data_IF_103547883275
#
_entry.id   IF_103547883275
#
_cell.length_a   1.000
_cell.length_b   1.000
_cell.length_c   1.000
_cell.angle_alpha   90.00
_cell.angle_beta   90.00
_cell.angle_gamma   90.00
#
_symmetry.space_group_name_H-M   'P 1'
#
loop_
_entity.id
_entity.type
_entity.pdbx_description
1 polymer ?
#
# COMPACT_ATOMS: atom_id res chain seq x y z
N UNK A 1 12.80 33.08 -20.99
CA UNK A 1 11.42 33.66 -19.99
C UNK A 1 11.56 34.84 -20.07
N UNK A 2 9.65 35.53 -20.70
CA UNK A 2 9.31 36.94 -19.94
C UNK A 2 8.99 37.05 -18.39
N UNK A 3 9.52 38.18 -17.76
CA UNK A 3 9.33 38.20 -16.46
C UNK A 3 7.83 38.54 -16.80
N UNK A 4 7.44 37.53 -15.92
CA UNK A 4 5.37 37.59 -14.91
C UNK A 4 5.34 39.21 -14.73
N UNK A 5 3.69 39.09 -15.22
CA UNK A 5 3.13 40.53 -15.26
C UNK A 5 3.19 41.15 -13.41
N UNK A 6 3.32 42.22 -13.35
CA UNK A 6 3.10 42.57 -12.12
C UNK A 6 1.79 42.32 -11.25
N UNK A 7 0.67 42.49 -12.51
CA UNK A 7 -0.55 41.81 -11.69
C UNK A 7 -0.59 40.49 -11.09
N UNK A 8 -0.12 39.39 -11.88
CA UNK A 8 0.18 37.76 -11.77
C UNK A 8 1.48 37.83 -10.70
N UNK A 9 2.00 38.37 -10.49
CA UNK A 9 3.41 38.50 -8.90
C UNK A 9 2.36 38.81 -8.00
N UNK A 10 1.44 39.91 -7.56
CA UNK A 10 0.47 40.24 -7.07
C UNK A 10 0.26 39.18 -6.36
N UNK A 11 -0.75 38.38 -7.47
CA UNK A 11 -1.97 37.15 -7.29
C UNK A 11 -0.91 36.31 -6.76
N UNK A 12 0.29 36.15 -7.16
CA UNK A 12 0.94 34.73 -7.12
C UNK A 12 1.45 35.24 -5.38
N UNK A 13 1.78 36.32 -4.98
CA UNK A 13 2.28 36.33 -3.30
C UNK A 13 0.80 36.77 -2.40
N UNK A 14 -0.29 36.86 -3.01
CA UNK A 14 -1.50 36.81 -1.99
C UNK A 14 -1.76 35.03 -2.00
N UNK A 15 -1.79 33.93 -3.00
CA UNK A 15 -2.13 32.92 -2.78
C UNK A 15 -0.80 32.11 -2.18
N UNK A 16 0.40 32.83 -2.06
CA UNK A 16 1.33 32.21 -0.98
C UNK A 16 1.04 32.65 0.85
N UNK A 17 0.80 34.02 0.48
CA UNK A 17 0.18 34.33 1.60
C UNK A 17 -1.14 33.81 2.42
N UNK A 18 -2.06 33.67 1.42
CA UNK A 18 -3.20 32.12 1.80
C UNK A 18 -2.54 30.93 1.92
N UNK A 19 -2.45 30.40 1.26
CA UNK A 19 -1.68 29.36 1.77
C UNK A 19 -1.01 29.22 3.14
N UNK A 20 -0.12 30.35 3.82
CA UNK A 20 0.83 30.29 5.08
C UNK A 20 -0.17 30.26 5.54
N UNK A 21 -1.20 31.07 6.05
CA UNK A 21 -2.25 31.70 6.74
C UNK A 21 -2.88 30.48 7.23
N UNK A 22 -3.35 29.31 6.12
CA UNK A 22 -4.21 28.37 6.14
C UNK A 22 -3.53 26.73 6.74
N UNK A 23 -1.90 26.99 6.22
CA UNK A 23 -1.00 25.86 7.30
C UNK A 23 -1.10 26.11 8.85
N UNK A 24 -1.17 27.41 8.55
CA UNK A 24 -0.90 27.84 10.40
C UNK A 24 -2.09 27.90 11.25
N UNK A 25 -3.16 28.18 10.49
CA UNK A 25 -4.33 27.73 11.05
C UNK A 25 -4.97 26.21 11.27
N UNK A 26 -4.25 25.61 10.47
CA UNK A 26 -4.61 24.41 10.47
C UNK A 26 -3.26 23.86 11.62
N UNK A 27 -2.08 24.28 11.80
CA UNK A 27 -0.97 23.87 12.97
C UNK A 27 -1.56 24.35 14.34
N UNK A 28 -2.00 25.35 14.02
CA UNK A 28 -2.57 25.74 15.62
C UNK A 28 -3.83 24.98 16.17
N UNK A 29 -5.16 24.47 15.31
CA UNK A 29 -5.84 23.75 15.36
C UNK A 29 -5.47 22.36 16.02
N UNK A 30 -4.64 21.63 15.05
CA UNK A 30 -4.04 20.27 15.33
C UNK A 30 -3.38 20.27 16.69
N UNK A 31 -2.45 21.74 17.36
CA UNK A 31 -1.81 21.92 18.12
C UNK A 31 -2.43 21.54 19.12
N UNK A 32 -4.01 21.98 19.68
CA UNK A 32 -4.74 21.83 20.48
C UNK A 32 -5.25 20.17 20.96
N UNK A 33 -5.09 19.76 19.96
CA UNK A 33 -5.95 18.30 20.15
C UNK A 33 -5.10 17.59 21.03
N UNK A 34 -6.00 16.43 22.12
CA UNK A 34 -5.37 15.49 22.68
C UNK A 34 -3.67 14.68 21.90
N UNK A 35 -2.93 14.77 22.88
CA UNK A 35 -1.43 14.08 22.17
C UNK A 35 -0.98 13.14 23.12
N UNK A 36 -0.70 11.98 22.77
CA UNK A 36 -0.18 11.07 23.70
C UNK A 36 1.57 10.32 23.04
N UNK A 37 2.01 10.13 23.88
CA UNK A 37 3.06 8.98 23.41
C UNK A 37 2.79 7.72 22.24
N UNK A 38 3.81 7.77 21.04
CA UNK A 38 3.35 6.53 20.01
C UNK A 38 4.03 5.77 19.90
N UNK A 39 4.39 4.80 18.63
CA UNK A 39 5.41 3.97 17.99
C UNK A 39 6.72 5.04 17.70
N UNK A 40 7.01 6.13 18.08
CA UNK A 40 8.50 6.76 17.80
C UNK A 40 8.47 7.96 18.83
N UNK A 41 9.57 8.88 18.40
CA UNK A 41 9.45 10.18 19.35
C UNK A 41 8.50 11.08 19.02
N UNK A 42 7.81 11.16 17.80
CA UNK A 42 6.92 11.73 17.97
C UNK A 42 5.55 11.50 18.60
N UNK A 43 5.27 12.78 19.33
CA UNK A 43 3.75 12.50 19.91
C UNK A 43 2.93 12.31 18.53
N UNK A 44 2.08 11.36 19.14
CA UNK A 44 0.13 11.52 17.83
C UNK A 44 -0.69 12.04 18.76
N UNK A 45 -1.45 13.32 17.86
CA UNK A 45 -2.32 13.77 18.20
C UNK A 45 -3.47 13.03 17.66
N UNK A 46 -5.09 13.07 18.31
CA UNK A 46 -6.15 12.22 18.17
C UNK A 46 -6.99 13.57 17.51
N UNK A 47 -6.95 13.09 16.14
CA UNK A 47 -8.51 13.85 15.32
C UNK A 47 -9.28 13.63 15.98
N UNK A 48 -10.22 14.48 16.09
CA UNK A 48 -11.83 14.32 15.97
C UNK A 48 -12.76 13.42 15.75
N UNK A 49 -12.31 12.68 14.49
CA UNK A 49 -12.19 11.72 14.11
C UNK A 49 -12.01 10.17 14.71
N UNK A 50 -11.26 10.42 15.65
CA UNK A 50 -10.50 9.41 16.56
C UNK A 50 -9.24 8.72 15.96
N UNK A 51 -8.36 9.37 14.95
CA UNK A 51 -7.18 8.73 14.49
C UNK A 51 -6.12 9.56 15.18
N UNK A 52 -4.81 8.70 14.95
CA UNK A 52 -3.56 9.16 15.37
C UNK A 52 -2.80 9.51 14.56
N UNK A 53 -2.39 10.65 14.38
CA UNK A 53 -1.09 11.16 13.49
C UNK A 53 -0.29 12.57 14.40
N UNK A 54 1.20 12.07 13.62
CA UNK A 54 1.96 13.16 13.88
C UNK A 54 1.25 15.06 13.11
N UNK A 55 1.52 16.03 14.10
CA UNK A 55 1.06 17.32 13.38
C UNK A 55 1.76 18.02 12.40
N UNK A 56 2.22 17.80 11.69
CA UNK A 56 2.81 18.11 10.49
C UNK A 56 2.13 17.18 9.08
N UNK A 57 1.78 16.11 9.65
CA UNK A 57 1.27 15.17 8.68
C UNK A 57 -0.26 15.81 8.75
N UNK A 58 -1.19 15.55 10.09
CA UNK A 58 -2.41 16.26 9.53
C UNK A 58 -2.99 17.46 9.22
N UNK A 59 -1.81 18.01 9.22
CA UNK A 59 -1.53 19.71 8.49
C UNK A 59 -1.63 19.46 7.59
N UNK A 60 -0.72 18.34 6.60
CA UNK A 60 -1.02 17.93 5.61
C UNK A 60 -2.23 17.64 4.95
N UNK A 61 -2.88 16.80 5.71
CA UNK A 61 -4.00 16.34 5.16
C UNK A 61 -5.13 17.22 5.27
N UNK A 62 -4.81 18.08 6.11
CA UNK A 62 -6.64 19.19 6.46
C UNK A 62 -6.37 19.85 5.66
N UNK A 63 -4.87 20.47 5.13
CA UNK A 63 -4.36 21.58 4.02
C UNK A 63 -4.85 20.60 2.30
N UNK A 64 -5.01 19.68 2.36
CA UNK A 64 -4.89 19.05 1.23
C UNK A 64 -6.46 18.69 0.70
N UNK A 65 -7.67 18.82 2.20
CA UNK A 65 -9.04 18.39 2.16
C UNK A 65 -9.80 20.22 1.61
N UNK A 66 -8.79 21.05 2.05
CA UNK A 66 -9.16 22.18 1.98
C UNK A 66 -9.03 22.84 0.10
N UNK A 67 -7.51 21.86 -0.19
CA UNK A 67 -7.18 22.75 -1.33
C UNK A 67 -6.90 21.84 -2.92
N UNK A 68 -7.12 20.84 -2.45
CA UNK A 68 -7.03 19.22 -3.42
C UNK A 68 -8.22 19.71 -4.57
N UNK A 69 -8.06 20.48 -5.55
CA UNK A 69 -8.30 19.88 -7.01
C UNK A 69 -8.49 18.78 -7.61
N UNK A 70 -9.17 17.85 -7.31
CA UNK A 70 -9.10 16.44 -8.42
C UNK A 70 -9.76 16.76 -10.02
N UNK A 71 -9.16 15.86 -10.55
CA UNK A 71 -9.27 15.74 -11.87
C UNK A 71 -9.74 14.24 -12.23
N UNK A 72 -10.74 14.29 -13.06
CA UNK A 72 -11.15 12.83 -13.31
C UNK A 72 -10.50 11.48 -13.58
N UNK A 73 -9.09 12.23 -14.30
CA UNK A 73 -8.14 11.48 -14.17
C UNK A 73 -7.45 10.61 -12.99
N UNK A 74 -7.20 11.43 -12.19
CA UNK A 74 -6.19 11.26 -11.02
C UNK A 74 -6.49 10.00 -10.60
N UNK A 75 -5.45 9.12 -10.31
CA UNK A 75 -5.08 7.92 -9.00
C UNK A 75 -4.55 8.03 -7.94
N UNK A 76 -5.44 7.82 -6.86
CA UNK A 76 -4.71 8.01 -5.26
C UNK A 76 -4.79 6.88 -4.63
N UNK A 77 -3.08 6.37 -4.80
CA UNK A 77 -2.86 5.25 -3.88
C UNK A 77 -3.31 5.31 -2.64
N UNK A 78 -3.99 4.99 -2.00
CA UNK A 78 -4.03 4.95 -0.20
C UNK A 78 -3.50 3.76 0.34
N UNK A 79 -2.55 3.58 1.50
CA UNK A 79 -2.42 2.51 2.23
C UNK A 79 -2.24 2.91 4.09
N UNK A 80 -2.29 1.63 4.73
CA UNK A 80 -2.08 2.14 5.98
C UNK A 80 -0.16 2.64 5.73
N UNK A 81 0.70 2.90 6.72
CA UNK A 81 1.95 2.68 6.42
C UNK A 81 2.17 1.71 6.53
N UNK A 82 3.41 1.32 5.28
CA UNK A 82 4.26 -0.53 5.51
C UNK A 82 3.49 -1.37 4.75
N UNK A 83 1.97 -0.88 4.75
CA UNK A 83 0.95 -2.32 3.90
C UNK A 83 1.40 -2.36 2.63
N UNK A 84 2.86 -2.08 1.90
CA UNK A 84 3.23 -2.10 0.89
C UNK A 84 3.35 -1.38 -0.70
N UNK A 85 3.08 0.39 0.41
CA UNK A 85 3.12 1.55 -0.57
C UNK A 85 4.26 1.68 -1.67
N UNK A 86 5.17 1.40 -1.27
CA UNK A 86 6.71 1.43 -2.62
C UNK A 86 6.37 0.55 -3.60
N UNK A 87 5.88 -0.88 -3.45
CA UNK A 87 5.10 -1.82 -3.81
C UNK A 87 4.05 -1.28 -5.26
N UNK A 88 3.45 -0.65 -4.69
CA UNK A 88 2.21 -0.11 -4.91
C UNK A 88 2.22 0.98 -5.94
N UNK A 89 3.33 1.81 -5.66
CA UNK A 89 3.79 2.61 -6.05
C UNK A 89 4.36 2.26 -7.65
N UNK A 90 5.00 1.58 -7.15
CA UNK A 90 6.18 1.34 -8.59
C UNK A 90 5.31 0.39 -9.60
N UNK A 91 4.36 -0.32 -9.43
CA UNK A 91 3.44 -1.44 -10.08
C UNK A 91 2.40 0.27 -10.90
N UNK A 92 1.78 0.88 -10.11
CA UNK A 92 0.71 1.95 -10.86
C UNK A 92 1.69 2.85 -11.84
N UNK A 93 2.83 3.54 -11.14
CA UNK A 93 3.77 3.87 -12.32
C UNK A 93 4.32 3.45 -13.50
N UNK A 94 4.97 2.39 -13.40
CA UNK A 94 4.86 1.37 -14.27
C UNK A 94 3.92 0.99 -15.57
N UNK A 95 2.92 0.26 -14.87
CA UNK A 95 1.21 0.56 -15.45
C UNK A 95 1.10 0.97 -16.38
N UNK A 96 0.96 2.50 -16.04
CA UNK A 96 0.41 3.68 -16.59
C UNK A 96 1.48 4.70 -17.56
N UNK A 97 2.17 4.94 -17.70
CA UNK A 97 3.49 4.89 -17.87
C UNK A 97 4.24 3.84 -19.04
N UNK A 98 3.71 2.95 -18.93
CA UNK A 98 4.95 1.72 -19.69
C UNK A 98 5.00 2.37 -21.71
N UNK A 99 4.19 3.29 -21.97
CA UNK A 99 4.40 3.60 -23.72
C UNK A 99 5.09 4.13 -23.30
N UNK A 100 5.55 5.33 -22.26
CA UNK A 100 6.51 6.33 -22.43
C UNK A 100 7.34 5.87 -21.77
N UNK A 101 7.45 5.10 -20.54
CA UNK A 101 8.49 4.49 -20.32
C UNK A 101 8.48 2.61 -20.54
N UNK A 102 9.29 2.41 -21.16
CA UNK A 102 9.06 0.76 -21.19
C UNK A 102 9.78 0.43 -20.47
N UNK A 103 9.55 -1.01 -19.65
CA UNK A 103 10.45 -1.84 -18.55
C UNK A 103 11.51 -2.27 -19.28
N UNK A 104 11.72 -2.66 -20.72
CA UNK A 104 12.88 -2.48 -21.53
C UNK A 104 13.73 -1.87 -21.92
N UNK A 105 13.59 -0.43 -21.71
CA UNK A 105 14.15 0.83 -21.69
C UNK A 105 15.52 0.81 -21.28
N UNK A 106 16.61 0.34 -22.26
CA UNK A 106 17.87 0.52 -21.20
C UNK A 106 18.36 1.83 -20.96
N UNK A 107 18.26 1.63 -19.66
CA UNK A 107 18.87 2.84 -18.55
C UNK A 107 18.07 4.04 -18.51
N UNK A 108 17.02 4.09 -19.48
CA UNK A 108 16.10 5.56 -19.35
C UNK A 108 14.85 5.42 -18.77
N UNK A 109 14.89 4.17 -17.97
CA UNK A 109 13.69 4.16 -17.16
C UNK A 109 13.24 5.19 -15.87
N UNK A 110 12.66 5.97 -15.86
CA UNK A 110 13.00 6.50 -14.18
C UNK A 110 13.32 6.13 -13.13
N UNK A 111 12.91 4.99 -12.85
CA UNK A 111 13.43 3.96 -11.14
C UNK A 111 14.77 3.88 -11.32
N UNK A 112 15.48 4.21 -12.78
CA UNK A 112 17.00 4.46 -12.58
C UNK A 112 17.44 5.48 -11.80
N UNK A 113 16.43 6.80 -11.42
CA UNK A 113 17.05 8.13 -11.11
C UNK A 113 16.35 8.30 -9.85
N UNK A 114 14.88 7.98 -10.09
CA UNK A 114 14.00 8.81 -8.88
C UNK A 114 13.31 7.46 -8.46
N UNK A 115 13.10 7.59 -7.17
CA UNK A 115 12.36 5.76 -6.00
C UNK A 115 10.88 5.79 -6.57
N UNK A 116 10.40 5.35 -5.88
CA UNK A 116 8.90 5.33 -6.40
C UNK A 116 8.08 6.24 -5.86
N UNK A 117 8.75 6.98 -4.34
CA UNK A 117 7.75 7.92 -3.62
C UNK A 117 8.33 9.52 -4.13
N UNK A 118 8.96 9.51 -5.30
CA UNK A 118 9.00 10.39 -6.25
C UNK A 118 8.38 10.53 -7.33
N UNK A 119 8.34 9.46 -7.91
CA UNK A 119 7.18 9.33 -9.02
C UNK A 119 6.02 9.52 -8.63
N UNK A 120 5.40 9.05 -7.49
CA UNK A 120 4.00 9.02 -7.02
C UNK A 120 4.30 9.72 -5.24
N UNK A 121 4.01 10.90 -5.35
CA UNK A 121 4.26 11.63 -4.24
C UNK A 121 2.97 11.66 -3.28
N UNK A 122 3.41 11.94 -2.38
CA UNK A 122 2.64 12.07 -1.12
C UNK A 122 1.85 12.90 -1.00
N UNK A 123 0.59 13.14 -0.91
CA UNK A 123 -0.25 14.84 -0.60
C UNK A 123 0.08 15.37 0.57
N UNK A 124 0.07 14.73 1.87
CA UNK A 124 0.43 15.25 3.05
C UNK A 124 2.28 15.09 3.77
N UNK A 125 3.02 14.36 2.84
CA UNK A 125 4.22 14.17 3.56
C UNK A 125 4.88 14.76 2.15
N UNK A 126 4.90 15.34 0.90
CA UNK A 126 5.46 15.61 0.18
C UNK A 126 5.05 17.07 -0.97
N UNK A 127 3.54 17.01 -0.94
CA UNK A 127 3.26 18.41 -1.67
C UNK A 127 2.55 19.15 -0.54
N UNK A 128 1.86 19.19 0.27
CA UNK A 128 1.03 19.79 1.07
C UNK A 128 1.66 19.84 2.28
N UNK A 129 3.03 20.95 2.37
CA UNK A 129 3.75 21.28 3.51
C UNK A 129 4.11 22.78 3.71
N UNK A 130 4.74 23.00 4.56
CA UNK A 130 4.71 24.39 5.24
C UNK A 130 5.13 25.84 4.30
N UNK A 131 6.14 25.13 3.24
CA UNK A 131 7.03 26.07 2.57
C UNK A 131 6.13 26.38 1.62
N UNK A 132 5.55 25.84 0.71
CA UNK A 132 5.18 26.50 -0.86
C UNK A 132 3.54 25.22 -0.98
N UNK A 133 2.50 25.85 -1.57
CA UNK A 133 1.46 25.27 -2.32
C UNK A 133 1.95 24.30 -3.71
N UNK A 134 1.57 23.68 -3.51
CA UNK A 134 1.56 22.70 -4.45
C UNK A 134 1.45 23.25 -6.05
N UNK A 135 1.64 23.47 -7.03
CA UNK A 135 1.15 23.82 -8.20
C UNK A 135 1.17 22.24 -9.04
N UNK A 136 0.06 21.36 -8.87
CA UNK A 136 -0.53 20.38 -9.29
C UNK A 136 -0.80 20.51 -10.65
N UNK A 137 -1.43 22.25 -10.99
CA UNK A 137 -1.74 22.13 -12.38
C UNK A 137 -0.85 21.92 -13.99
N UNK A 138 0.27 21.73 -13.30
CA UNK A 138 1.44 22.04 -13.96
C UNK A 138 1.71 20.32 -14.70
N UNK A 139 1.37 19.26 -13.90
CA UNK A 139 1.38 18.07 -13.65
C UNK A 139 0.80 17.20 -14.69
N UNK A 140 1.07 16.40 -15.52
CA UNK A 140 0.45 15.60 -16.97
C UNK A 140 -0.80 15.13 -16.62
N UNK A 141 -1.65 14.19 -17.28
CA UNK A 141 -2.64 13.50 -16.66
C UNK A 141 -2.13 12.53 -17.41
N UNK A 142 -2.62 11.29 -16.82
CA UNK A 142 -3.48 11.03 -15.27
C UNK A 142 -2.19 11.62 -14.08
N UNK A 143 -2.82 12.44 -13.31
CA UNK A 143 -2.10 12.30 -11.84
C UNK A 143 -1.91 11.06 -11.17
N UNK A 144 -0.81 11.31 -10.46
CA UNK A 144 -0.76 10.11 -9.26
C UNK A 144 -0.75 10.38 -8.36
N UNK A 145 -0.76 10.41 -7.23
CA UNK A 145 -0.69 10.34 -6.02
C UNK A 145 -0.95 9.33 -4.87
N UNK A 146 -0.49 9.61 -4.23
CA UNK A 146 -0.52 8.82 -2.63
C UNK A 146 -0.58 9.63 -1.18
N UNK A 147 -1.17 8.86 -0.50
CA UNK A 147 -1.89 9.33 1.05
C UNK A 147 -1.66 7.97 1.59
N UNK A 148 -1.66 8.35 2.90
CA UNK A 148 -1.58 7.46 4.30
C UNK A 148 -3.26 7.54 4.93
N UNK A 149 -3.60 8.95 4.38
CA UNK A 149 -4.64 9.22 4.94
C UNK A 149 -6.23 8.20 5.44
N UNK A 150 -6.81 7.86 6.42
CA UNK A 150 -7.98 6.90 6.46
C UNK A 150 -9.03 7.88 5.46
N UNK A 151 -9.60 6.71 5.13
CA UNK A 151 -11.10 7.15 3.72
C UNK A 151 -11.76 8.60 3.96
N UNK A 152 -12.01 8.41 5.16
CA UNK A 152 -13.11 9.63 5.55
C UNK A 152 -12.21 11.02 6.00
N UNK A 153 -10.83 11.11 5.85
CA UNK A 153 -9.86 12.37 5.70
C UNK A 153 -8.78 12.60 4.14
N UNK A 154 -9.69 11.53 3.29
CA UNK A 154 -9.05 11.85 2.07
C UNK A 154 -9.78 13.28 1.60
N UNK A 155 -9.11 14.19 0.69
CA UNK A 155 -10.02 15.44 0.41
C UNK A 155 -11.06 15.02 -0.41
N UNK A 156 -12.36 15.74 -0.01
CA UNK A 156 -13.62 15.79 -0.28
C UNK A 156 -13.82 16.15 -1.64
N UNK A 157 -12.57 16.53 -2.56
CA UNK A 157 -12.45 16.12 -4.18
C UNK A 157 -12.57 14.71 -4.74
N UNK A 158 -11.43 13.76 -3.75
CA UNK A 158 -11.71 12.63 -3.94
C UNK A 158 -12.55 11.68 -3.66
N UNK A 159 -13.65 11.99 -2.77
CA UNK A 159 -14.46 11.27 -2.31
C UNK A 159 -15.94 11.43 -2.75
N UNK A 160 -15.74 12.69 -3.60
CA UNK A 160 -17.42 12.92 -3.45
C UNK A 160 -17.83 12.75 -4.91
N UNK A 161 -19.64 12.27 -4.81
CA UNK A 161 -20.44 11.57 -5.99
C UNK A 161 -19.98 12.01 -7.50
N UNK A 162 -20.63 10.96 -7.89
CA UNK A 162 -20.12 10.48 -9.16
C UNK A 162 -19.16 11.70 -10.33
N UNK A 163 -19.14 13.04 -9.99
CA UNK A 163 -18.50 14.44 -10.83
C UNK A 163 -17.15 14.37 -10.74
N UNK A 164 -15.93 13.78 -9.50
CA UNK A 164 -15.26 14.04 -9.31
C UNK A 164 -13.61 13.14 -10.39
N UNK A 165 -14.96 12.14 -10.93
CA UNK A 165 -13.93 10.99 -11.52
C UNK A 165 -12.90 9.74 -11.19
N UNK A 166 -12.04 10.78 -9.85
CA UNK A 166 -10.86 10.32 -9.58
C UNK A 166 -10.95 8.86 -8.71
N UNK A 167 -9.94 7.99 -8.83
CA UNK A 167 -9.68 6.39 -8.79
C UNK A 167 -9.14 6.17 -7.52
N UNK A 168 -9.40 5.36 -6.38
CA UNK A 168 -8.62 4.74 -5.20
C UNK A 168 -7.88 3.55 -5.58
N UNK A 169 -7.00 3.33 -5.28
CA UNK A 169 -6.20 2.24 -5.20
C UNK A 169 -5.83 1.94 -3.85
N UNK A 170 -6.75 1.19 -3.13
CA UNK A 170 -6.25 0.72 -1.76
C UNK A 170 -5.26 -0.83 -1.33
N UNK A 171 -4.37 -0.33 -0.62
CA UNK A 171 -3.76 -1.85 -0.20
C UNK A 171 -3.42 -1.97 0.96
N UNK A 172 -4.12 -3.17 2.02
CA UNK A 172 -3.77 -3.82 3.19
C UNK A 172 -2.83 -4.63 3.08
N UNK A 173 -2.38 -5.17 4.15
CA UNK A 173 -1.48 -5.87 4.96
C UNK A 173 -1.83 -6.87 5.71
N UNK A 174 -1.58 -7.55 6.44
CA UNK A 174 -1.72 -8.73 8.08
C UNK A 174 -1.15 -7.81 8.59
N UNK A 175 -2.17 -7.49 9.75
CA UNK A 175 -1.66 -6.15 11.07
C UNK A 175 -0.50 -6.54 11.46
N UNK A 176 -0.30 -8.23 11.36
CA UNK A 176 1.04 -8.41 12.40
C UNK A 176 2.60 -8.26 11.66
N UNK A 177 2.05 -8.25 9.77
CA UNK A 177 3.15 -8.04 9.21
C UNK A 177 3.61 -6.67 9.36
N UNK A 178 2.12 -5.81 8.98
CA UNK A 178 2.66 -4.24 9.13
C UNK A 178 2.79 -3.85 10.36
N UNK A 179 2.57 -4.01 11.64
CA UNK A 179 3.08 -3.90 12.95
C UNK A 179 4.55 -4.09 12.86
N UNK A 180 5.07 -5.37 12.73
CA UNK A 180 6.29 -5.69 12.67
C UNK A 180 7.26 -4.50 11.38
N UNK A 181 6.42 -4.45 10.20
CA UNK A 181 7.46 -3.58 9.25
C UNK A 181 7.48 -1.92 9.65
N UNK A 182 6.61 -1.89 10.74
CA UNK A 182 6.44 -0.45 11.08
C UNK A 182 7.48 0.12 12.16
N UNK A 183 7.55 -0.97 13.23
CA UNK A 183 8.78 -1.34 13.89
C UNK A 183 9.88 -1.14 13.45
N UNK A 184 10.93 -1.61 12.79
CA UNK A 184 11.73 -2.04 12.00
C UNK A 184 12.02 -0.66 11.14
N UNK A 185 10.95 -0.14 10.29
CA UNK A 185 11.25 1.23 9.83
C UNK A 185 11.27 2.06 10.88
N UNK A 186 10.88 2.44 12.03
CA UNK A 186 11.18 3.31 12.79
C UNK A 186 12.16 3.19 13.91
N UNK A 187 12.78 2.32 14.39
CA UNK A 187 13.98 1.74 14.79
C UNK A 187 14.97 1.81 14.09
N UNK A 188 15.25 1.81 12.94
CA UNK A 188 16.10 2.21 11.93
C UNK A 188 16.20 4.04 11.74
N UNK A 189 15.16 4.70 11.68
CA UNK A 189 15.41 6.28 12.11
C UNK A 189 15.68 6.20 13.69
N UNK A 190 15.18 6.27 14.66
CA UNK A 190 15.78 6.14 16.09
C UNK A 190 16.71 5.51 16.06
N UNK A 191 17.76 4.43 15.35
CA UNK A 191 19.29 4.25 15.89
C UNK A 191 20.19 5.22 15.11
N UNK A 192 19.70 5.89 13.47
CA UNK A 192 20.20 6.83 12.60
C UNK A 192 20.58 8.53 13.42
N UNK A 193 19.30 8.56 14.58
CA UNK A 193 19.46 9.74 15.29
C UNK A 193 19.90 9.58 16.79
N UNK A 194 20.13 8.40 17.36
CA UNK A 194 21.22 8.22 18.57
C UNK A 194 19.97 7.94 19.76
N UNK A 195 18.98 7.73 19.23
CA UNK A 195 17.23 7.29 19.89
C UNK A 195 17.48 6.07 20.44
N UNK A 196 16.76 5.50 21.12
CA UNK A 196 16.25 4.26 21.71
C UNK A 196 15.44 3.62 20.96
N UNK A 197 15.93 2.49 20.59
CA UNK A 197 14.66 1.54 20.33
C UNK A 197 13.75 1.27 20.90
N UNK A 198 12.61 1.23 20.29
CA UNK A 198 11.39 0.78 20.69
C UNK A 198 11.05 -0.65 20.70
N UNK A 199 10.94 -1.18 21.70
CA UNK A 199 10.82 -2.70 21.99
C UNK A 199 9.31 -3.13 21.30
N UNK A 200 9.39 -4.44 21.03
CA UNK A 200 8.23 -4.99 20.40
C UNK A 200 7.03 -5.08 21.42
N UNK A 201 7.04 -5.35 22.31
CA UNK A 201 6.28 -5.67 23.22
C UNK A 201 5.36 -4.26 23.41
N UNK A 202 5.91 -3.14 23.46
CA UNK A 202 5.91 -1.50 23.36
C UNK A 202 4.85 -1.52 21.96
N UNK A 203 5.75 -1.78 21.17
CA UNK A 203 4.98 -1.30 20.33
C UNK A 203 3.88 -1.79 19.65
N UNK A 204 3.59 -3.50 20.23
CA UNK A 204 2.24 -4.38 20.43
C UNK A 204 1.15 -3.50 20.59
N UNK A 205 1.91 -2.85 22.23
CA UNK A 205 0.65 -2.43 23.20
C UNK A 205 0.00 -0.92 21.92
N UNK A 206 1.01 0.36 21.69
CA UNK A 206 0.87 1.13 21.23
C UNK A 206 -0.32 0.62 19.64
N UNK A 207 -0.12 -0.12 19.02
CA UNK A 207 -0.83 -1.13 17.84
C UNK A 207 -1.99 -1.09 18.51
N UNK A 208 -2.46 -2.27 19.00
CA UNK A 208 -3.46 -2.93 19.37
C UNK A 208 -4.35 -1.49 20.34
N UNK A 209 -4.25 -0.96 20.75
CA UNK A 209 -4.47 0.47 21.39
C UNK A 209 -5.08 1.41 20.49
N UNK A 210 -4.92 1.17 19.05
CA UNK A 210 -4.72 1.91 18.14
C UNK A 210 -3.92 3.33 17.95
N UNK A 211 -3.20 3.16 18.50
CA UNK A 211 -2.27 4.68 18.65
C UNK A 211 -1.12 4.55 18.12
N UNK A 212 -1.43 4.29 16.93
CA UNK A 212 0.29 3.77 15.70
C UNK A 212 -0.30 5.39 14.72
N UNK A 213 0.73 5.89 14.19
CA UNK A 213 0.55 6.80 12.58
C UNK A 213 -0.55 6.01 11.94
N UNK A 214 -1.57 7.07 11.32
CA UNK A 214 -2.42 6.76 10.97
C UNK A 214 -3.48 6.13 11.38
N UNK A 215 -3.72 5.42 12.89
CA UNK A 215 -4.18 4.46 13.07
C UNK A 215 -5.65 4.93 13.94
N UNK A 216 -6.48 4.18 14.28
CA UNK A 216 -6.17 2.45 14.57
C UNK A 216 -6.29 1.85 12.97
N UNK A 217 -5.43 1.09 13.32
CA UNK A 217 -5.71 -0.02 12.02
C UNK A 217 -6.36 -0.77 11.39
N UNK A 218 -7.81 -1.27 12.01
CA UNK A 218 -8.18 -2.15 12.04
C UNK A 218 -9.82 -0.84 11.19
N UNK A 219 -9.80 0.11 12.01
CA UNK A 219 -10.68 1.26 11.28
C UNK A 219 -10.59 1.68 9.94
N UNK A 220 -8.98 1.80 9.56
CA UNK A 220 -8.57 2.40 8.47
C UNK A 220 -8.76 1.65 7.46
N UNK A 221 -8.95 0.00 7.26
CA UNK A 221 -9.01 -1.12 6.42
C UNK A 221 -10.41 -1.20 6.18
N UNK A 222 -10.97 -0.87 7.32
CA UNK A 222 -12.49 -1.12 6.91
C UNK A 222 -12.95 -0.21 6.61
N UNK A 223 -12.71 1.23 6.62
CA UNK A 223 -13.27 2.79 5.70
C UNK A 223 -12.63 2.27 4.23
N UNK A 224 -11.72 1.88 3.67
CA UNK A 224 -11.44 1.80 2.21
C UNK A 224 -12.29 0.08 1.82
N UNK A 225 -12.66 -0.77 2.43
CA UNK A 225 -13.13 -1.54 2.62
C UNK A 225 -14.70 -1.33 1.97
N UNK A 226 -15.37 -0.94 2.92
CA UNK A 226 -16.58 -0.26 3.35
C UNK A 226 -16.84 0.69 1.69
N UNK A 227 -16.07 1.63 0.95
CA UNK A 227 -15.65 2.54 0.05
C UNK A 227 -15.83 1.31 -0.84
N UNK A 228 -15.08 0.32 -1.47
CA UNK A 228 -14.52 -0.78 -2.30
C UNK A 228 -16.02 -1.25 -2.79
N UNK A 229 -16.77 -1.85 -1.70
CA UNK A 229 -18.01 -2.54 -1.49
C UNK A 229 -19.18 -1.53 -2.22
N UNK A 230 -18.88 -0.15 -1.80
CA UNK A 230 -19.92 0.87 -2.39
C UNK A 230 -19.49 1.46 -3.49
N UNK A 231 -18.55 1.30 -3.88
CA UNK A 231 -18.03 1.75 -5.21
C UNK A 231 -17.10 1.02 -5.78
N UNK A 232 -17.02 -0.03 -6.35
CA UNK A 232 -15.89 -0.74 -6.74
C UNK A 232 -15.27 -0.56 -7.96
N UNK A 233 -16.08 0.13 -9.21
CA UNK A 233 -15.49 1.29 -9.92
C UNK A 233 -14.27 2.87 -9.61
N UNK A 234 -14.76 2.97 -8.86
CA UNK A 234 -14.17 4.24 -8.20
C UNK A 234 -12.79 3.73 -6.92
N UNK A 235 -13.21 2.64 -6.28
CA UNK A 235 -12.16 2.02 -5.21
C UNK A 235 -12.13 0.25 -5.42
N UNK A 236 -10.62 0.03 -5.67
CA UNK A 236 -9.58 -1.09 -6.09
C UNK A 236 -9.30 -1.70 -4.38
N UNK A 237 -9.35 -2.31 -3.90
CA UNK A 237 -8.94 -2.85 -2.74
C UNK A 237 -8.04 -4.48 -3.24
N UNK A 238 -6.82 -3.95 -2.95
CA UNK A 238 -5.99 -5.69 -2.91
C UNK A 238 -5.37 -5.74 -1.27
N UNK A 239 -4.78 -6.70 -1.30
CA UNK A 239 -4.31 -7.38 -0.47
C UNK A 239 -2.72 -7.85 -0.81
N UNK A 240 -1.75 -6.89 0.17
CA UNK A 240 -0.46 -7.38 -0.21
C UNK A 240 -0.24 -8.71 -0.17
N UNK A 241 -1.00 -9.43 0.59
CA UNK A 241 0.03 -11.42 0.17
C UNK A 241 -0.93 -12.17 -0.72
N UNK A 242 -1.85 -11.70 -1.48
CA UNK A 242 -2.93 -11.81 -2.65
C UNK A 242 -1.55 -11.48 -4.04
N UNK A 243 -1.36 -9.94 -3.97
CA UNK A 243 -0.52 -9.58 -4.73
C UNK A 243 1.14 -10.28 -5.32
N UNK A 244 1.59 -10.81 -3.73
CA UNK A 244 2.70 -11.47 -4.10
C UNK A 244 2.26 -12.92 -4.61
N UNK A 245 1.15 -13.00 -4.33
CA UNK A 245 0.77 -14.80 -4.66
C UNK A 245 0.86 -14.86 -6.38
N UNK A 246 0.16 -13.65 -7.08
CA UNK A 246 -0.30 -13.65 -7.88
C UNK A 246 0.30 -12.11 -8.99
N UNK A 247 1.57 -11.34 -9.01
CA UNK A 247 1.36 -10.25 -8.87
C UNK A 247 0.75 -9.46 -10.72
N UNK A 248 1.12 -10.59 -11.76
CA UNK A 248 0.61 -10.42 -12.51
C UNK A 248 -1.18 -10.11 -13.24
N UNK A 249 -2.12 -10.87 -12.01
CA UNK A 249 -3.18 -10.90 -12.29
C UNK A 249 -3.21 -9.38 -11.53
N UNK A 250 -2.42 -9.20 -10.40
CA UNK A 250 -3.12 -7.90 -9.67
C UNK A 250 -2.73 -7.06 -10.86
N UNK A 251 -1.44 -6.62 -11.77
CA UNK A 251 -0.94 -5.84 -12.76
C UNK A 251 -2.04 -5.77 -13.66
N UNK A 252 -2.67 -6.84 -14.60
CA UNK A 252 -3.75 -6.24 -14.95
C UNK A 252 -4.92 -5.92 -14.50
N UNK A 253 -5.57 -6.66 -13.29
CA UNK A 253 -6.35 -5.48 -12.40
C UNK A 253 -6.37 -4.46 -12.30
N UNK A 254 -4.57 -3.75 -12.26
CA UNK A 254 -4.44 -2.72 -11.85
C UNK A 254 -4.62 -1.92 -13.12
N UNK A 255 -4.33 -2.11 -13.95
CA UNK A 255 -4.51 -1.39 -15.63
C UNK A 255 -6.03 -1.42 -15.84
N UNK A 256 -6.63 -2.44 -15.86
CA UNK A 256 -8.34 -2.34 -16.00
C UNK A 256 -8.49 -1.28 -15.38
N UNK A 257 -8.29 -1.33 -13.70
CA UNK A 257 -9.31 -0.19 -12.95
C UNK A 257 -8.99 1.07 -13.25
N UNK A 258 -7.20 1.40 -13.97
CA UNK A 258 -6.77 2.84 -13.65
C UNK A 258 -7.28 2.96 -15.65
N UNK A 259 -7.89 2.31 -16.20
CA UNK A 259 -7.98 2.48 -17.73
C UNK A 259 -6.86 2.45 -18.23
N UNK A 260 -5.83 2.16 -18.60
CA UNK A 260 -4.46 1.31 -19.16
C UNK A 260 -4.63 0.10 -19.46
N UNK A 261 -5.65 -0.94 -19.84
CA UNK A 261 -5.45 -1.56 -20.18
C UNK A 261 -4.06 -2.25 -21.25
N UNK A 262 -3.80 -3.62 -20.75
CA UNK A 262 -2.92 -4.17 -22.15
C UNK A 262 -3.84 -4.58 -22.75
N UNK A 263 -2.99 -4.08 -24.01
CA UNK A 263 -3.62 -4.84 -25.30
C UNK A 263 -3.31 -6.08 -25.47
N UNK A 264 -3.67 -6.85 -26.52
CA UNK A 264 -3.42 -8.10 -26.22
C UNK A 264 -1.51 -8.58 -27.36
N UNK A 265 -1.11 -7.69 -28.04
CA UNK A 265 -0.04 -7.43 -28.49
C UNK A 265 1.31 -7.16 -27.35
N UNK A 266 0.56 -6.29 -26.48
CA UNK A 266 1.31 -5.94 -25.03
C UNK A 266 1.70 -7.38 -24.04
N UNK A 267 0.43 -8.10 -24.01
CA UNK A 267 0.19 -9.29 -23.23
C UNK A 267 1.13 -10.58 -23.86
N UNK A 268 0.92 -10.31 -24.91
CA UNK A 268 1.74 -11.74 -26.01
C UNK A 268 3.34 -11.39 -26.01
N UNK A 269 3.48 -10.13 -26.03
CA UNK A 269 4.90 -9.48 -25.69
C UNK A 269 5.63 -9.39 -24.42
N UNK A 270 4.66 -10.27 -23.57
CA UNK A 270 4.97 -10.20 -21.83
C UNK A 270 5.28 -8.68 -21.49
N UNK A 271 4.26 -8.06 -21.89
CA UNK A 271 4.82 -6.26 -20.90
C UNK A 271 4.41 -6.80 -19.64
N UNK A 272 2.92 -7.53 -19.19
CA UNK A 272 2.67 -7.30 -18.12
C UNK A 272 4.04 -8.13 -16.98
N UNK A 273 5.07 -9.21 -17.88
CA UNK A 273 6.16 -9.51 -16.96
C UNK A 273 6.27 -8.81 -17.17
N UNK A 274 7.57 -8.06 -17.67
CA UNK A 274 8.17 -7.13 -17.43
C UNK A 274 7.94 -6.33 -16.68
N UNK A 275 6.73 -5.37 -16.49
CA UNK A 275 6.30 -4.82 -15.32
C UNK A 275 6.47 -5.39 -14.16
N UNK A 276 6.15 -6.76 -13.80
CA UNK A 276 6.37 -7.27 -12.61
C UNK A 276 7.79 -7.57 -12.05
N UNK A 277 9.02 -7.78 -13.29
CA UNK A 277 10.25 -7.82 -12.86
C UNK A 277 10.53 -6.63 -12.94
N UNK A 278 10.35 -5.53 -13.43
CA UNK A 278 10.98 -3.99 -13.10
C UNK A 278 10.51 -3.65 -11.86
N UNK A 279 9.08 -4.00 -11.19
CA UNK A 279 8.83 -3.20 -9.97
C UNK A 279 9.38 -4.81 -8.74
N UNK A 280 9.92 -5.89 -9.27
CA UNK A 280 10.07 -6.77 -8.12
C UNK A 280 10.92 -6.51 -6.73
N UNK A 281 10.89 -6.89 -6.31
CA UNK A 281 11.99 -6.77 -4.58
C UNK A 281 13.27 -6.60 -4.84
N UNK A 282 13.61 -7.97 -5.91
CA UNK A 282 15.41 -8.00 -5.78
C UNK A 282 15.52 -7.00 -6.90
N UNK A 283 14.65 -6.38 -8.02
CA UNK A 283 15.19 -5.72 -8.93
C UNK A 283 15.08 -4.09 -7.98
N UNK A 284 14.15 -4.13 -7.52
CA UNK A 284 14.00 -2.52 -7.29
C UNK A 284 15.30 -2.36 -5.86
N UNK A 285 15.43 -2.94 -4.95
CA UNK A 285 16.45 -2.66 -4.21
C UNK A 285 17.79 -2.94 -4.84
N UNK A 286 18.38 -3.51 -5.64
CA UNK A 286 19.29 -3.09 -6.85
C UNK A 286 19.68 -1.93 -7.44
N UNK A 287 18.44 -1.06 -7.51
CA UNK A 287 18.47 0.18 -8.69
C UNK A 287 19.48 1.19 -7.89
N UNK A 288 19.98 2.04 -8.44
CA UNK A 288 20.63 3.39 -7.98
C UNK A 288 19.81 4.41 -7.17
N UNK A 289 18.68 4.55 -7.76
CA UNK A 289 18.13 5.13 -7.01
C UNK A 289 16.93 5.29 -5.72
N UNK A 290 17.34 3.96 -5.50
CA UNK A 290 17.07 3.28 -3.72
C UNK A 290 18.25 3.00 -3.20
N UNK A 291 19.69 2.47 -3.90
CA UNK A 291 20.94 2.72 -2.74
C UNK A 291 21.37 3.38 -2.02
N UNK A 292 20.82 4.79 -3.39
CA UNK A 292 22.35 6.30 -3.03
C UNK A 292 21.39 7.19 -3.02
N UNK A 293 19.60 7.39 -3.15
CA UNK A 293 18.68 8.28 -3.55
C UNK A 293 18.04 8.33 -2.25
N UNK A 294 17.38 9.56 -1.77
CA UNK A 294 16.94 10.04 -0.94
C UNK A 294 15.36 10.40 -0.72
N UNK A 295 14.36 10.30 -0.15
CA UNK A 295 12.92 10.82 -0.51
C UNK A 295 12.78 11.94 0.59
N UNK A 296 12.42 12.76 0.58
CA UNK A 296 12.48 14.59 1.11
C UNK A 296 11.32 14.04 1.58
N UNK A 297 10.34 13.76 3.49
CA UNK A 297 9.42 14.22 3.78
C UNK A 297 9.24 15.31 4.50
N UNK A 298 8.34 15.80 4.77
CA UNK A 298 7.74 16.83 5.85
C UNK A 298 8.27 17.18 7.15
N UNK A 299 8.56 15.92 7.62
CA UNK A 299 10.00 16.18 8.68
C UNK A 299 10.88 15.69 8.69
N UNK A 300 11.34 15.35 7.61
CA UNK A 300 12.87 14.52 7.65
C UNK A 300 12.96 14.17 5.94
N UNK A 301 14.46 13.84 5.95
CA UNK A 301 14.95 13.21 5.03
C UNK A 301 15.19 11.48 4.89
N UNK A 302 14.41 10.76 4.09
CA UNK A 302 14.84 9.53 4.28
C UNK A 302 15.17 8.88 3.06
N UNK A 303 16.03 7.79 3.98
CA UNK A 303 17.33 7.10 2.76
C UNK A 303 16.34 6.57 1.85
N UNK A 304 16.18 5.91 0.79
CA UNK A 304 15.39 5.18 0.05
C UNK A 304 15.46 3.65 0.32
N UNK A 305 16.64 3.13 0.42
CA UNK A 305 16.62 2.17 1.50
C UNK A 305 16.27 1.54 2.93
N UNK A 306 15.78 2.35 3.00
CA UNK A 306 15.13 2.35 4.69
C UNK A 306 13.04 1.68 4.19
N UNK A 307 13.24 2.12 2.72
CA UNK A 307 11.76 1.12 2.34
C UNK A 307 11.36 0.22 2.04
N UNK A 308 13.18 -0.52 2.13
CA UNK A 308 13.35 -2.03 1.66
C UNK A 308 13.78 -2.58 2.72
N UNK A 309 13.24 -4.38 3.18
CA UNK A 309 13.66 -4.79 4.11
C UNK A 309 14.12 -6.34 3.83
N UNK A 310 12.47 -7.16 3.99
CA UNK A 310 12.40 -8.35 3.11
C UNK A 310 11.35 -8.32 2.17
N UNK A 311 10.52 -7.57 1.74
CA UNK A 311 9.61 -8.03 1.09
C UNK A 311 9.09 -9.29 1.29
N UNK A 312 8.29 -9.85 2.62
CA UNK A 312 7.86 -11.39 2.53
C UNK A 312 6.19 -11.25 3.36
N UNK A 313 6.15 -12.13 3.32
CA UNK A 313 4.33 -12.28 3.93
C UNK A 313 4.99 -13.67 5.19
N UNK A 314 4.61 -12.90 6.59
CA UNK A 314 4.57 -14.10 7.23
C UNK A 314 5.83 -14.09 8.39
N UNK A 315 6.51 -13.11 7.86
CA UNK A 315 8.02 -12.77 8.60
C UNK A 315 7.66 -12.37 10.11
N UNK A 316 6.41 -11.64 10.32
CA UNK A 316 6.15 -11.44 11.98
C UNK A 316 6.16 -12.65 12.93
N UNK A 317 6.63 -13.44 12.55
CA UNK A 317 6.68 -14.94 13.26
C UNK A 317 8.17 -15.06 14.30
N UNK A 318 8.90 -14.20 13.06
CA UNK A 318 10.35 -13.92 13.94
C UNK A 318 10.49 -13.25 14.78
N UNK A 319 9.09 -12.04 14.94
CA UNK A 319 9.62 -10.70 15.94
C UNK A 319 8.47 -10.99 16.82
N UNK A 320 7.49 -11.28 17.26
CA UNK A 320 5.91 -11.53 17.71
C UNK A 320 6.16 -12.62 18.76
N UNK A 321 5.96 -12.60 19.72
CA UNK A 321 5.33 -13.92 20.42
C UNK A 321 3.78 -14.67 20.10
N UNK A 322 3.74 -15.45 20.26
CA UNK A 322 2.44 -16.21 20.26
C UNK A 322 1.02 -15.85 20.83
N UNK A 323 1.99 -15.09 22.22
CA UNK A 323 0.52 -14.24 22.88
C UNK A 323 0.06 -13.23 22.18
N UNK A 324 1.12 -12.45 21.72
CA UNK A 324 1.35 -10.78 21.09
C UNK A 324 0.12 -11.45 19.65
N UNK A 325 1.13 -12.13 18.91
CA UNK A 325 -0.19 -12.41 17.68
C UNK A 325 -1.73 -12.92 18.05
N UNK A 326 -2.07 -13.89 18.80
CA UNK A 326 -3.22 -13.90 19.21
C UNK A 326 -4.23 -12.41 19.63
N UNK A 327 -3.12 -11.94 20.56
CA UNK A 327 -3.91 -10.49 20.74
C UNK A 327 -4.45 -9.71 19.78
N UNK A 328 -3.58 -9.53 18.40
CA UNK A 328 -3.50 -9.00 17.59
C UNK A 328 -4.71 -9.56 16.75
N UNK A 329 -4.67 -10.99 16.22
CA UNK A 329 -5.63 -11.55 15.48
C UNK A 329 -7.03 -11.60 16.43
N UNK A 330 -7.02 -11.68 18.30
CA UNK A 330 -8.35 -11.99 18.85
C UNK A 330 -9.02 -9.94 18.50
N UNK A 331 -8.49 -8.57 18.40
CA UNK A 331 -9.02 -8.12 17.79
C UNK A 331 -9.16 -7.81 16.18
N UNK A 332 -8.28 -7.96 15.91
CA UNK A 332 -8.64 -8.24 14.41
C UNK A 332 -10.20 -8.80 13.59
N UNK A 333 -10.42 -10.21 14.53
CA UNK A 333 -11.16 -10.95 14.40
C UNK A 333 -12.51 -10.05 15.02
N UNK A 334 -12.94 -9.69 15.77
CA UNK A 334 -13.87 -9.09 16.80
C UNK A 334 -14.09 -7.95 15.81
N UNK A 335 -12.96 -6.90 15.41
CA UNK A 335 -13.58 -5.42 14.45
C UNK A 335 -13.64 -5.97 13.04
N UNK A 336 -13.39 -6.87 12.74
CA UNK A 336 -13.99 -7.46 11.38
C UNK A 336 -15.53 -7.75 11.39
N UNK A 337 -15.60 -9.14 12.53
CA UNK A 337 -16.61 -9.42 12.83
C UNK A 337 -18.08 -8.14 13.20
N UNK A 338 -17.77 -7.54 13.89
CA UNK A 338 -18.67 -6.75 14.32
C UNK A 338 -19.40 -5.83 13.31
N UNK A 339 -18.31 -5.38 12.03
CA UNK A 339 -19.11 -4.63 11.05
C UNK A 339 -19.55 -5.25 9.89
N UNK A 340 -19.14 -6.34 9.58
CA UNK A 340 -19.60 -7.47 8.82
C UNK A 340 -21.48 -7.59 9.72
N UNK A 341 -21.76 -7.26 10.67
CA UNK A 341 -23.50 -7.29 11.35
C UNK A 341 -24.02 -6.13 11.00
N UNK A 342 -22.93 -5.27 10.86
CA UNK A 342 -23.63 -4.11 10.35
C UNK A 342 -24.14 -3.86 9.22
N UNK A 343 -23.33 -3.92 8.28
CA UNK A 343 -23.56 -4.03 7.27
C UNK A 343 -24.51 -4.94 6.56
N UNK A 344 -24.66 -5.99 7.14
CA UNK A 344 -25.56 -6.90 6.80
C UNK A 344 -26.85 -6.50 7.27
N UNK A 345 -27.06 -5.96 8.73
CA UNK A 345 -28.25 -5.08 8.89
C UNK A 345 -29.04 -4.14 8.01
N UNK A 346 -28.16 -3.18 7.12
CA UNK A 346 -27.83 -1.85 7.08
C UNK A 346 -28.39 -2.72 5.02
N UNK A 347 -28.23 -3.97 4.81
CA UNK A 347 -27.87 -4.12 3.20
C UNK A 347 -29.48 -4.87 3.41
N UNK A 348 -30.07 -6.02 4.40
CA UNK A 348 -31.25 -6.05 4.39
C UNK A 348 -32.65 -5.17 4.72
N UNK A 349 -32.42 -4.05 4.83
CA UNK A 349 -33.12 -2.77 5.13
C UNK A 349 -32.90 -2.24 4.01
N UNK A 350 -32.11 -2.15 3.14
CA UNK A 350 -32.17 -1.71 1.45
C UNK A 350 -32.79 -3.03 0.39
N UNK A 351 -32.10 -4.63 0.86
CA UNK A 351 -32.37 -5.47 -0.67
C UNK A 351 -33.99 -5.06 -0.73
N UNK A 352 -34.93 -5.04 0.43
CA UNK A 352 -36.55 -5.07 -0.12
C UNK A 352 -37.20 -4.39 -1.17
N UNK A 353 -36.19 -3.70 -1.84
CA UNK A 353 -36.24 -3.22 -3.62
C UNK A 353 -35.59 -3.42 -4.32
N UNK A 354 -35.31 -4.27 -5.32
CA UNK A 354 -34.32 -4.76 -6.30
C UNK A 354 -33.12 -6.19 -6.03
N UNK A 355 -33.74 -6.88 -6.34
CA UNK A 355 -33.45 -8.52 -6.50
C UNK A 355 -32.60 -8.43 -8.00
N UNK A 356 -31.49 -8.77 -8.55
CA UNK A 356 -30.83 -9.35 -9.38
C UNK A 356 -29.29 -9.58 -8.97
N UNK A 357 -28.84 -10.89 -9.32
CA UNK A 357 -27.32 -11.28 -8.81
C UNK A 357 -26.71 -10.19 -8.56
N UNK A 358 -25.97 -10.70 -6.79
CA UNK A 358 -24.48 -10.71 -6.82
C UNK A 358 -23.66 -12.18 -6.11
N UNK A 359 -22.55 -12.43 -6.85
CA UNK A 359 -21.81 -13.53 -6.48
C UNK A 359 -21.90 -13.44 -4.93
N UNK A 360 -22.09 -14.97 -4.43
CA UNK A 360 -21.23 -15.06 -2.67
C UNK A 360 -19.77 -14.60 -2.64
N UNK A 361 -19.98 -13.20 -1.90
CA UNK A 361 -18.39 -12.62 -1.34
C UNK A 361 -18.72 -13.17 0.21
N UNK A 362 -17.51 -14.06 0.00
CA UNK A 362 -17.47 -14.60 2.02
C UNK A 362 -17.19 -13.07 2.39
N UNK A 363 -17.94 -13.19 4.21
CA UNK A 363 -17.54 -12.08 5.25
C UNK A 363 -16.04 -12.19 5.31
N UNK A 364 -15.79 -10.81 5.17
CA UNK A 364 -14.58 -10.18 5.67
C UNK A 364 -13.54 -10.63 6.68
N UNK A 365 -14.11 -11.03 7.63
CA UNK A 365 -13.53 -11.51 9.11
C UNK A 365 -12.83 -12.87 8.55
N UNK A 366 -13.38 -13.96 8.13
CA UNK A 366 -12.68 -15.15 7.93
C UNK A 366 -11.87 -14.99 6.24
N UNK A 367 -11.66 -14.04 5.62
CA UNK A 367 -11.17 -13.85 4.38
C UNK A 367 -9.09 -13.20 4.91
N UNK A 368 -9.41 -12.29 6.21
CA UNK A 368 -8.18 -11.88 6.84
C UNK A 368 -7.56 -13.50 7.84
N UNK A 369 -7.76 -13.60 8.34
CA UNK A 369 -7.65 -14.76 9.28
C UNK A 369 -7.23 -15.99 8.30
N UNK A 370 -8.20 -16.61 7.14
CA UNK A 370 -8.01 -17.76 6.56
C UNK A 370 -6.59 -18.06 6.04
N UNK A 371 -6.09 -17.52 6.49
CA UNK A 371 -4.36 -17.51 5.17
C UNK A 371 -3.06 -17.36 6.39
N UNK A 372 -3.28 -17.00 7.06
CA UNK A 372 -2.09 -17.22 8.81
C UNK A 372 -2.57 -18.18 9.56
N UNK A 373 -3.26 -19.10 8.88
CA UNK A 373 -3.02 -20.72 10.10
C UNK A 373 -2.49 -21.83 8.57
N UNK A 374 -2.37 -21.45 7.83
CA UNK A 374 -2.50 -22.91 6.96
C UNK A 374 -1.40 -22.79 6.48
N UNK A 375 0.02 -21.99 7.17
CA UNK A 375 1.05 -22.70 6.83
C UNK A 375 1.95 -23.66 7.76
N UNK A 376 0.82 -24.77 7.75
CA UNK A 376 1.84 -26.41 8.39
C UNK A 376 2.39 -26.70 7.11
N UNK A 377 3.65 -26.55 7.02
CA UNK A 377 4.55 -27.68 6.19
C UNK A 377 4.42 -29.22 6.64
N UNK A 378 4.01 -29.64 6.17
CA UNK A 378 4.22 -31.70 6.79
C UNK A 378 5.82 -31.15 7.20
N UNK A 379 6.37 -31.86 8.68
CA UNK A 379 7.68 -32.05 8.95
C UNK A 379 7.59 -33.32 8.88
N UNK A 380 8.47 -33.32 7.83
CA UNK A 380 9.48 -34.62 7.34
C UNK A 380 10.35 -34.17 6.79
N UNK A 381 11.96 -34.43 6.69
CA UNK A 381 13.21 -34.14 6.31
C UNK A 381 14.20 -33.24 7.25
N UNK A 382 13.69 -33.12 8.45
CA UNK A 382 15.08 -33.09 9.52
C UNK A 382 15.51 -34.29 9.35
N UNK A 383 16.69 -34.95 8.38
CA UNK A 383 18.15 -35.46 8.82
C UNK A 383 19.25 -35.15 8.08
N UNK A 384 20.16 -34.90 8.46
CA UNK A 384 21.64 -35.85 7.55
C UNK A 384 22.20 -34.23 6.48
N UNK A 385 23.40 -33.93 7.39
CA UNK A 385 24.51 -34.09 6.74
C UNK A 385 24.92 -32.79 5.72
N UNK A 386 26.08 -31.46 6.20
CA UNK A 386 27.02 -31.21 5.53
C UNK A 386 28.38 -32.50 6.11
N UNK A 387 29.71 -32.40 5.49
CA UNK A 387 30.08 -31.35 4.67
C UNK A 387 31.15 -32.13 3.46
N UNK A 388 31.75 -31.01 2.58
CA UNK A 388 32.41 -31.77 1.80
C UNK A 388 32.90 -32.28 0.68
N UNK A 389 32.84 -31.34 -0.63
CA UNK A 389 34.40 -31.50 -1.86
C UNK A 389 33.64 -32.24 -2.83
N UNK A 390 34.55 -31.88 -3.97
CA UNK A 390 34.00 -32.07 -5.48
C UNK A 390 34.41 -33.24 -6.50
N UNK A 391 33.24 -34.02 -6.74
CA UNK A 391 34.12 -34.47 -8.37
C UNK A 391 33.45 -35.01 -9.56
N UNK A 392 33.86 -33.97 -10.34
CA UNK A 392 33.43 -34.44 -11.79
C UNK A 392 33.55 -35.40 -12.02
N UNK A 393 32.39 -35.18 -13.87
CA UNK A 393 32.19 -35.73 -15.02
C UNK A 393 30.83 -36.62 -15.05
N UNK A 394 29.87 -36.51 -15.94
CA UNK A 394 30.10 -36.59 -17.35
C UNK A 394 28.91 -36.62 -17.44
N UNK A 395 29.07 -35.97 -19.10
CA UNK A 395 28.06 -35.57 -20.32
C UNK A 395 27.42 -36.63 -20.03
N UNK A 396 26.15 -36.82 -20.55
CA UNK A 396 25.65 -37.56 -21.60
C UNK A 396 24.32 -36.58 -22.45
N UNK A 397 24.85 -36.96 -23.68
CA UNK A 397 23.89 -35.52 -24.19
C UNK A 397 22.82 -36.69 -24.78
N UNK A 398 21.19 -36.80 -24.54
CA UNK A 398 20.62 -37.47 -25.79
C UNK A 398 19.16 -36.37 -26.52
N UNK A 399 19.80 -36.12 -27.69
CA UNK A 399 18.36 -35.42 -28.24
C UNK A 399 17.09 -36.35 -28.96
N UNK A 400 16.43 -35.26 -28.88
CA UNK A 400 15.21 -35.08 -29.86
C UNK A 400 14.34 -36.30 -30.37
N UNK A 401 13.08 -36.26 -30.04
CA UNK A 401 12.14 -35.87 -30.86
C UNK A 401 10.30 -36.07 -30.31
N UNK A 402 9.59 -35.27 -31.03
CA UNK A 402 8.30 -34.81 -30.86
C UNK A 402 7.08 -35.59 -30.88
N UNK A 403 5.85 -35.74 -30.14
CA UNK A 403 4.93 -36.33 -30.71
C UNK A 403 3.57 -36.39 -30.14
N UNK A 404 2.42 -36.31 -30.56
CA UNK A 404 1.19 -35.20 -30.42
C UNK A 404 -0.25 -36.05 -29.87
N UNK A 405 -1.19 -35.18 -29.11
CA UNK A 405 -2.19 -35.40 -27.72
C UNK A 405 -2.95 -36.34 -28.03
N UNK A 406 -3.55 -36.86 -26.85
CA UNK A 406 -4.86 -37.75 -26.61
C UNK A 406 -4.80 -37.59 -25.17
N UNK A 407 -6.63 -37.06 -24.87
CA UNK A 407 -6.81 -37.47 -23.72
C UNK A 407 -7.44 -38.43 -22.64
N UNK A 408 -7.14 -37.85 -21.78
CA UNK A 408 -7.47 -38.70 -20.55
C UNK A 408 -7.85 -38.17 -18.72
N UNK A 409 -9.40 -38.10 -19.53
CA UNK A 409 -10.04 -37.98 -18.16
C UNK A 409 -10.16 -37.84 -16.73
N UNK A 410 -10.56 -37.10 -16.18
CA UNK A 410 -10.55 -36.59 -14.50
C UNK A 410 -11.02 -37.82 -14.09
N UNK A 411 -9.95 -38.68 -13.14
CA UNK A 411 -10.45 -39.58 -11.64
C UNK A 411 -10.44 -39.07 -10.77
N UNK A 412 -11.13 -38.56 -10.04
CA UNK A 412 -11.35 -37.89 -8.55
C UNK A 412 -11.52 -39.53 -7.71
N UNK A 413 -9.88 -39.56 -6.69
CA UNK A 413 -10.15 -40.66 -5.88
C UNK A 413 -9.91 -40.66 -4.47
N UNK A 414 -11.24 -40.39 -3.82
CA UNK A 414 -12.05 -40.23 -2.90
C UNK A 414 -10.99 -41.53 -2.37
N UNK A 415 -10.45 -41.26 -1.04
CA UNK A 415 -9.93 -42.34 -0.06
C UNK A 415 -10.65 -42.10 1.48
N UNK A 416 -11.77 -42.46 2.04
CA UNK A 416 -12.21 -43.01 2.91
C UNK A 416 -10.92 -44.31 3.56
N UNK A 417 -10.46 -44.44 4.81
CA UNK A 417 -10.29 -45.55 5.51
C UNK A 417 -10.11 -45.72 6.86
N UNK A 418 -11.41 -45.56 7.56
CA UNK A 418 -10.76 -46.00 9.00
C UNK A 418 -10.01 -47.58 9.14
N UNK A 419 -9.47 -47.70 10.20
CA UNK A 419 -9.13 -48.84 10.84
C UNK A 419 -8.17 -48.23 11.62
N UNK A 420 -8.16 -49.15 13.45
CA UNK A 420 -8.79 -49.99 13.92
C UNK A 420 -9.03 -48.93 15.47
#
# INVERSE_FOLDING_TARGET
>A
MKPSSPSQANQDADDAKTYEELYQRCTDLVSSWPSRPGLSYLQLFRHEKGWYNGVTLLVGTMVADELFAARPSDIVVATQPKSGTTWIKALLYATVHRREHPADAAGDHPFNSLGPHECIKFLEYQLYRADEAPDLDALPDPRLFATHAPFDLLPRAVVAAPSSGCRVVYVCRDPKDTLVSLLHFVNKYNARNGRELVAVDAAVGFFCDGVSPFGPYWEHVLGYWRAHRQRPERVLFFRYEEMKRDPAGHVRRLAEFAGFLFTSPEEDGGAVDATVRLCSFDNMVGLEATKGGSTQLTTTTVPNSAFFRRGEVGDWANHVSPEMAQRIDAITEAKFAEKSREVGKRSTRRQARLQVAAAAVPPFGRMICSMASSSLLPAEWAEASSPHKPRSMTVLNLAFLPGPPSDVVMVVKERFSNLE
#
